data_IF_025761423550
#
_entry.id   IF_025761423550
#
_cell.length_a   1.000
_cell.length_b   1.000
_cell.length_c   1.000
_cell.angle_alpha   90.00
_cell.angle_beta   90.00
_cell.angle_gamma   90.00
#
_symmetry.space_group_name_H-M   'P 1'
#
loop_
_entity.id
_entity.type
_entity.pdbx_description
1 polymer ?
#
# COMPACT_ATOMS: atom_id res chain seq x y z
N UNK A 1 -26.17 -7.20 -6.13
CA UNK A 1 -25.86 -8.31 -5.06
C UNK A 1 -24.34 -8.91 -5.08
N UNK A 2 -24.27 -9.67 -6.10
CA UNK A 2 -23.06 -9.84 -6.66
C UNK A 2 -21.47 -9.25 -6.56
N UNK A 3 -21.50 -8.07 -7.53
CA UNK A 3 -20.46 -7.19 -8.23
C UNK A 3 -19.99 -5.97 -6.66
N UNK A 4 -20.95 -6.28 -5.88
CA UNK A 4 -20.69 -5.56 -4.83
C UNK A 4 -20.25 -6.35 -3.46
N UNK A 5 -20.34 -7.91 -3.45
CA UNK A 5 -19.89 -8.10 -2.48
C UNK A 5 -18.03 -8.93 -3.48
N UNK A 6 -18.34 -8.54 -4.64
CA UNK A 6 -16.79 -9.01 -5.31
C UNK A 6 -15.94 -7.32 -4.90
N UNK A 7 -16.34 -6.33 -5.38
CA UNK A 7 -15.77 -5.06 -4.82
C UNK A 7 -15.90 -4.88 -2.94
N UNK A 8 -16.31 -5.12 -2.12
CA UNK A 8 -16.16 -5.27 -0.98
C UNK A 8 -15.18 -5.94 -0.54
N UNK A 9 -14.83 -7.54 -0.85
CA UNK A 9 -14.41 -8.75 -0.57
C UNK A 9 -12.84 -8.20 -0.92
N UNK A 10 -12.69 -7.72 -2.08
CA UNK A 10 -11.43 -7.01 -2.73
C UNK A 10 -10.90 -5.99 -2.05
N UNK A 11 -11.44 -5.14 -2.36
CA UNK A 11 -11.07 -3.94 -0.98
C UNK A 11 -10.46 -4.01 0.41
N UNK A 12 -11.56 -5.26 1.07
CA UNK A 12 -11.19 -6.06 2.34
C UNK A 12 -9.63 -6.52 2.09
N UNK A 13 -9.45 -7.11 1.00
CA UNK A 13 -8.09 -7.95 1.33
C UNK A 13 -7.03 -7.02 0.70
N UNK A 14 -7.13 -6.01 -0.38
CA UNK A 14 -6.34 -5.00 -0.66
C UNK A 14 -5.47 -3.94 0.60
N UNK A 15 -6.81 -3.73 1.78
CA UNK A 15 -6.55 -2.90 3.06
C UNK A 15 -5.58 -3.87 4.01
N UNK A 16 -6.19 -5.18 4.32
CA UNK A 16 -6.05 -5.76 5.25
C UNK A 16 -4.77 -6.54 5.15
N UNK A 17 -4.57 -7.46 3.65
CA UNK A 17 -3.38 -8.54 3.38
C UNK A 17 -2.27 -7.82 4.20
N UNK A 18 -1.66 -6.37 3.16
CA UNK A 18 -0.46 -6.00 3.79
C UNK A 18 -0.18 -5.67 5.09
N UNK A 19 -0.96 -5.10 5.90
CA UNK A 19 -0.14 -4.73 7.63
C UNK A 19 -0.11 -6.40 7.88
N UNK A 20 -0.86 -7.01 7.83
CA UNK A 20 -0.67 -8.52 8.16
C UNK A 20 0.48 -9.11 8.06
N UNK A 21 0.59 -9.06 6.33
CA UNK A 21 1.99 -9.44 5.94
C UNK A 21 3.28 -8.68 6.93
N UNK A 22 3.03 -8.22 6.72
CA UNK A 22 3.83 -6.88 7.71
C UNK A 22 4.33 -7.48 9.03
N UNK A 23 3.46 -7.70 10.03
CA UNK A 23 3.18 -8.54 11.30
C UNK A 23 3.94 -9.46 11.17
N UNK A 24 3.23 -10.54 10.25
CA UNK A 24 3.90 -12.03 10.03
C UNK A 24 5.26 -11.85 9.95
N UNK A 25 5.96 -10.70 8.53
CA UNK A 25 7.36 -10.91 8.38
C UNK A 25 7.86 -9.80 9.49
N UNK A 26 7.70 -9.28 10.42
CA UNK A 26 8.48 -8.75 11.77
C UNK A 26 8.25 -9.93 12.91
N UNK A 27 7.30 -11.37 13.00
CA UNK A 27 7.08 -11.63 14.03
C UNK A 27 8.22 -12.49 13.59
N UNK A 28 8.17 -13.04 12.13
CA UNK A 28 8.98 -14.19 11.96
C UNK A 28 10.59 -14.05 12.15
N UNK A 29 10.76 -12.91 11.76
CA UNK A 29 12.05 -12.13 11.56
C UNK A 29 12.32 -12.41 13.58
N UNK A 30 11.63 -11.87 14.36
CA UNK A 30 11.90 -11.87 15.92
C UNK A 30 12.06 -12.87 16.26
N UNK A 31 11.45 -14.60 16.05
CA UNK A 31 11.90 -15.45 16.30
C UNK A 31 13.19 -15.86 16.05
N UNK A 32 13.14 -15.59 14.55
CA UNK A 32 14.51 -16.01 13.97
C UNK A 32 15.88 -15.46 14.99
N UNK A 33 15.73 -14.13 15.19
CA UNK A 33 16.95 -13.55 15.79
C UNK A 33 16.72 -13.74 17.31
N UNK A 34 15.83 -14.90 17.84
CA UNK A 34 15.78 -15.24 19.16
C UNK A 34 15.00 -14.20 20.40
N UNK A 35 14.11 -13.14 19.76
CA UNK A 35 13.43 -12.33 20.62
C UNK A 35 11.88 -12.05 20.56
N UNK A 36 10.79 -12.16 21.31
CA UNK A 36 9.91 -12.12 21.20
C UNK A 36 9.62 -10.59 20.47
N UNK A 37 9.07 -10.87 19.15
CA UNK A 37 8.34 -9.67 17.99
C UNK A 37 7.26 -9.13 18.97
N UNK A 38 6.78 -8.48 18.48
CA UNK A 38 5.45 -7.40 18.62
C UNK A 38 4.54 -8.71 18.00
N UNK A 39 3.01 -8.42 18.31
CA UNK A 39 1.88 -8.60 17.69
C UNK A 39 1.74 -8.60 15.59
N UNK A 40 0.84 -9.64 15.04
CA UNK A 40 0.89 -9.56 14.15
C UNK A 40 0.13 -8.09 13.60
N UNK A 41 -1.03 -8.11 14.34
CA UNK A 41 -1.54 -6.73 14.07
C UNK A 41 -1.07 -5.40 14.98
N UNK A 42 0.43 -5.33 14.66
CA UNK A 42 1.04 -4.14 15.20
C UNK A 42 1.00 -3.30 13.93
N UNK A 43 1.45 -3.22 13.14
CA UNK A 43 1.63 -2.43 11.65
C UNK A 43 -0.11 -1.94 11.48
N UNK A 44 -0.87 -2.18 11.61
CA UNK A 44 -2.20 -1.63 11.69
C UNK A 44 -2.52 -0.66 12.57
N UNK A 45 -2.22 -0.94 14.24
CA UNK A 45 -2.39 -0.29 15.13
C UNK A 45 -1.71 0.83 15.00
N UNK A 46 -0.13 0.74 14.57
CA UNK A 46 1.18 1.72 14.50
C UNK A 46 0.30 2.91 13.23
N UNK A 47 -0.16 2.29 12.23
CA UNK A 47 -0.95 3.37 10.64
C UNK A 47 -1.69 3.76 11.37
N UNK A 48 -2.98 3.69 12.01
CA UNK A 48 -4.45 4.26 12.40
C UNK A 48 -3.37 5.25 13.76
N UNK A 49 -2.91 4.86 14.60
CA UNK A 49 -1.86 5.70 15.57
C UNK A 49 -1.24 7.31 14.27
N UNK A 50 -0.62 6.47 13.81
CA UNK A 50 0.44 7.55 12.67
C UNK A 50 -1.04 8.40 12.11
N UNK A 51 -1.58 8.52 11.67
CA UNK A 51 -3.06 9.19 10.97
C UNK A 51 -3.48 9.68 11.83
N UNK A 52 -3.67 10.02 13.05
CA UNK A 52 -4.45 10.81 14.22
C UNK A 52 -3.26 11.80 14.54
N UNK A 53 -1.98 11.43 13.66
CA UNK A 53 -0.54 12.71 14.63
C UNK A 53 -0.67 13.60 12.96
N UNK A 54 -0.39 14.59 13.75
CA UNK A 54 -0.19 15.99 12.60
C UNK A 54 1.14 15.91 12.13
N UNK A 55 1.07 16.35 10.43
CA UNK A 55 1.95 16.13 9.62
C UNK A 55 2.61 17.67 9.97
N UNK A 56 4.08 17.73 9.48
CA UNK A 56 5.08 18.77 9.91
C UNK A 56 5.87 18.86 8.99
N UNK A 57 5.45 20.25 7.88
CA UNK A 57 6.11 20.43 6.91
C UNK A 57 7.06 21.55 7.04
N UNK A 58 8.20 21.80 6.53
CA UNK A 58 9.37 22.78 6.66
C UNK A 58 9.14 23.64 5.51
N UNK A 59 9.62 24.74 5.64
CA UNK A 59 9.22 25.86 4.85
C UNK A 59 10.10 25.95 3.61
N UNK A 60 11.27 25.07 3.38
CA UNK A 60 11.56 24.55 2.40
C UNK A 60 11.59 23.54 1.63
N UNK A 61 10.69 22.67 1.56
CA UNK A 61 10.32 21.52 0.93
C UNK A 61 9.20 22.17 0.01
N UNK A 62 8.89 21.04 -1.47
CA UNK A 62 8.42 21.63 -2.54
C UNK A 62 7.04 20.87 -2.24
N UNK A 63 6.13 21.47 -3.36
CA UNK A 63 4.80 20.44 -3.48
C UNK A 63 5.03 18.76 -3.62
N UNK A 64 6.13 18.92 -4.47
CA UNK A 64 6.54 17.39 -4.48
C UNK A 64 6.58 16.63 -3.68
N UNK A 65 7.26 16.98 -2.16
CA UNK A 65 7.14 16.54 -1.04
C UNK A 65 5.84 16.04 -0.85
N UNK A 66 4.45 16.80 -0.83
CA UNK A 66 3.42 16.50 -0.16
C UNK A 66 2.96 15.35 -1.04
N UNK A 67 3.19 15.42 -2.65
CA UNK A 67 2.26 14.21 -3.62
C UNK A 67 3.24 12.95 -3.47
N UNK A 68 4.24 13.35 -3.23
CA UNK A 68 4.95 12.06 -3.23
C UNK A 68 4.58 10.80 -2.38
N UNK A 69 4.14 11.20 -1.61
CA UNK A 69 2.80 9.85 -0.54
C UNK A 69 1.77 9.45 -1.12
N UNK A 70 1.26 10.79 -1.80
CA UNK A 70 -0.58 10.51 -2.20
C UNK A 70 -0.78 9.73 -3.66
N UNK A 71 0.27 10.21 -4.56
CA UNK A 71 0.70 9.82 -5.87
C UNK A 71 0.88 8.14 -5.70
N UNK A 72 2.09 7.76 -5.38
CA UNK A 72 2.69 6.71 -4.95
C UNK A 72 1.26 5.32 -4.29
N UNK A 73 0.71 6.09 -3.23
CA UNK A 73 -0.28 5.35 -2.71
C UNK A 73 -1.69 4.95 -3.67
N UNK A 74 -1.93 6.11 -4.49
CA UNK A 74 -2.74 5.68 -5.51
C UNK A 74 -2.37 5.14 -6.85
N UNK A 75 -1.18 4.70 -7.18
CA UNK A 75 -0.59 4.22 -7.97
C UNK A 75 -0.81 2.65 -8.02
N UNK A 76 -0.41 2.63 -6.26
CA UNK A 76 0.16 0.94 -6.27
C UNK A 76 -1.62 0.92 -5.87
N UNK A 77 -2.16 1.04 -5.56
CA UNK A 77 -3.72 0.87 -5.47
C UNK A 77 -4.37 1.02 -7.08
N UNK A 78 -4.09 1.41 -7.69
CA UNK A 78 -4.56 1.29 -9.04
C UNK A 78 -3.86 -0.13 -9.85
N UNK A 79 -2.72 -0.03 -9.39
CA UNK A 79 -1.71 -0.92 -9.99
C UNK A 79 -2.87 -2.70 -9.38
N UNK A 80 -3.15 -2.33 -8.03
CA UNK A 80 -3.71 -3.24 -7.54
C UNK A 80 -5.27 -3.59 -8.16
N UNK A 81 -5.75 -3.16 -8.39
CA UNK A 81 -7.03 -3.48 -9.33
C UNK A 81 -6.89 -3.74 -10.52
N UNK A 82 -6.04 -4.18 -11.23
CA UNK A 82 -5.78 -4.83 -12.19
C UNK A 82 -5.19 -6.18 -12.37
N UNK A 83 -5.04 -6.79 -10.85
CA UNK A 83 -4.53 -7.75 -10.03
C UNK A 83 -5.97 -8.52 -9.76
N UNK A 84 -5.93 -10.06 -10.55
CA UNK A 84 -7.08 -11.16 -9.90
C UNK A 84 -6.82 -11.41 -8.43
N UNK A 85 -7.40 -10.81 -7.45
CA UNK A 85 -7.10 -10.80 -5.94
C UNK A 85 -8.36 -11.66 -5.87
N UNK A 86 -9.16 -11.82 -5.34
CA UNK A 86 -10.41 -12.00 -5.23
C UNK A 86 -11.01 -13.63 -6.65
N UNK A 87 -10.46 -14.05 -7.83
CA UNK A 87 -11.23 -14.75 -8.50
C UNK A 87 -10.68 -14.24 -9.79
N UNK A 88 -11.05 -12.79 -9.36
CA UNK A 88 -10.93 -11.48 -11.01
C UNK A 88 -10.49 -10.74 -10.88
N UNK A 89 -9.93 -9.65 -11.15
CA UNK A 89 -9.52 -8.67 -11.22
C UNK A 89 -10.75 -7.46 -11.39
N UNK A 90 -10.72 -6.22 -11.22
CA UNK A 90 -11.68 -5.19 -10.67
C UNK A 90 -11.40 -4.54 -12.39
N UNK A 91 -10.92 -4.08 -12.70
CA UNK A 91 -10.22 -3.89 -14.00
C UNK A 91 -9.51 -5.11 -15.16
N UNK A 92 -9.56 -4.92 -16.38
CA UNK A 92 -9.18 -5.53 -17.25
C UNK A 92 -9.24 -5.54 -18.59
N UNK A 93 -7.97 -5.28 -19.50
CA UNK A 93 -8.27 -4.84 -20.79
C UNK A 93 -6.90 -5.10 -21.38
N UNK A 94 -6.63 -5.44 -22.80
CA UNK A 94 -5.96 -5.51 -23.35
C UNK A 94 -4.48 -4.85 -23.66
N UNK A 95 -2.98 -5.42 -22.76
CA UNK A 95 -2.17 -4.51 -22.20
C UNK A 95 -2.33 -3.58 -20.38
N UNK A 96 -2.92 -4.22 -19.99
CA UNK A 96 -3.14 -4.05 -18.83
C UNK A 96 -1.64 -4.24 -18.08
N UNK A 97 -1.24 -5.42 -18.58
CA UNK A 97 0.60 -5.86 -17.75
C UNK A 97 0.75 -4.76 -17.98
N UNK A 98 1.05 -3.85 -18.55
CA UNK A 98 1.96 -2.81 -19.14
C UNK A 98 1.87 -1.69 -18.35
N UNK A 99 0.18 -1.07 -18.60
CA UNK A 99 -0.20 -0.15 -17.30
C UNK A 99 0.50 -0.51 -15.94
N UNK A 100 0.24 -1.63 -15.54
CA UNK A 100 0.81 -2.00 -14.28
C UNK A 100 2.39 -1.82 -13.97
N UNK A 101 3.23 -2.13 -14.92
CA UNK A 101 4.57 -2.10 -14.81
C UNK A 101 5.16 -0.48 -14.62
N UNK A 102 4.32 0.35 -15.55
CA UNK A 102 4.10 1.61 -15.60
C UNK A 102 3.79 2.53 -14.37
N UNK A 103 2.44 1.97 -13.64
CA UNK A 103 2.38 2.30 -12.28
C UNK A 103 3.07 2.41 -11.46
N UNK A 104 3.76 0.68 -11.19
CA UNK A 104 5.21 0.41 -10.81
C UNK A 104 5.69 2.15 -10.90
N UNK A 105 6.51 2.06 -11.95
CA UNK A 105 7.49 2.91 -12.35
C UNK A 105 6.97 4.57 -11.88
N UNK A 106 5.97 4.32 -12.28
CA UNK A 106 5.65 6.41 -11.93
C UNK A 106 5.65 6.35 -9.93
N UNK A 107 4.92 5.29 -9.28
CA UNK A 107 4.99 5.47 -8.18
C UNK A 107 6.39 5.64 -7.62
N UNK A 108 7.30 4.64 -8.44
CA UNK A 108 8.83 4.92 -7.90
C UNK A 108 9.13 6.13 -8.38
N UNK A 109 8.95 7.10 -9.67
CA UNK A 109 9.79 8.23 -10.06
C UNK A 109 9.26 9.06 -9.05
N UNK A 110 7.62 9.14 -8.66
CA UNK A 110 7.52 10.37 -7.80
C UNK A 110 7.96 10.25 -6.25
N UNK A 111 8.15 8.70 -5.75
CA UNK A 111 8.86 8.54 -4.53
C UNK A 111 10.18 9.29 -4.39
N UNK A 112 10.71 8.97 -5.76
CA UNK A 112 12.72 9.69 -5.79
C UNK A 112 12.30 11.25 -5.50
N UNK A 113 11.54 11.44 -6.60
CA UNK A 113 11.22 13.36 -6.90
C UNK A 113 11.02 13.70 -5.73
N UNK A 114 10.04 13.04 -5.00
CA UNK A 114 9.41 13.93 -3.61
C UNK A 114 10.81 13.92 -2.60
N UNK A 115 11.36 13.19 -2.37
CA UNK A 115 12.61 13.54 -1.56
C UNK A 115 13.97 14.40 -1.85
N UNK A 116 13.78 15.01 -2.93
CA UNK A 116 14.64 16.12 -3.74
C UNK A 116 14.63 17.26 -3.08
#
# INVERSE_FOLDING_TARGET
>A
METLRLVASYLMMVILAPPIMLGIITKTKAAVAGRKGPPVLQPLYDTIKLLGKGAVYSKTTTWMFRLGPVVSLAAVLAAASLVPLVGAPLIAFNGDAILFAYLFALGRFVTVTAAL
#
